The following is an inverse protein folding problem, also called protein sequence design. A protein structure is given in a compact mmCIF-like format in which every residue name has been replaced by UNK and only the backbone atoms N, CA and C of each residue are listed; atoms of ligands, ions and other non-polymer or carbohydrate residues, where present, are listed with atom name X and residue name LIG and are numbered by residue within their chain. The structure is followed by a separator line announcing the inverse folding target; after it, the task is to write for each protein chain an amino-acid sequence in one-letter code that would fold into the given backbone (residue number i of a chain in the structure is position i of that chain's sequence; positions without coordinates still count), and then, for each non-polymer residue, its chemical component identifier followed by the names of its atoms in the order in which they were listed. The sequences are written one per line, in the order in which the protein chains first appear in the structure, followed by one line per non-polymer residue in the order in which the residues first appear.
data_IF_796587467114
#
_entry.id   IF_796587467114
#
_cell.length_a   1.000
_cell.length_b   1.000
_cell.length_c   1.000
_cell.angle_alpha   90.00
_cell.angle_beta   90.00
_cell.angle_gamma   90.00
#
_symmetry.space_group_name_H-M   'P 1'
#
loop_
_entity.id
_entity.type
_entity.pdbx_description
1 polymer ?
#
# COMPACT_ATOMS: atom_id res chain seq x y z
N UNK A 1 -12.06 -4.04 -9.91
CA UNK A 1 -10.97 -4.36 -9.66
C UNK A 1 -10.73 -3.64 -8.39
N UNK A 2 -9.42 -4.02 -7.83
CA UNK A 2 -9.19 -3.35 -6.52
C UNK A 2 -7.84 -2.75 -6.49
N UNK A 3 -7.54 -1.28 -6.87
CA UNK A 3 -6.35 -1.18 -6.90
C UNK A 3 -6.17 0.49 -5.80
N UNK A 4 -4.83 0.21 -5.54
CA UNK A 4 -4.34 1.34 -4.85
C UNK A 4 -3.38 2.54 -5.85
N UNK A 5 -3.85 3.66 -5.89
CA UNK A 5 -2.79 4.56 -6.59
C UNK A 5 -2.20 5.20 -5.50
N UNK A 6 -1.15 5.33 -6.11
CA UNK A 6 0.19 6.34 -5.37
C UNK A 6 -0.17 7.89 -5.55
N UNK A 7 0.31 8.66 -4.28
CA UNK A 7 0.32 10.25 -5.26
C UNK A 7 1.31 10.31 -6.52
N UNK A 8 2.15 9.69 -6.91
CA UNK A 8 2.62 9.85 -8.30
C UNK A 8 1.72 9.41 -9.26
N UNK A 9 0.60 8.98 -9.20
CA UNK A 9 -0.74 8.17 -9.97
C UNK A 9 0.05 6.48 -10.73
N UNK A 10 1.02 6.12 -9.49
CA UNK A 10 1.57 4.72 -10.03
C UNK A 10 0.06 3.67 -9.28
N UNK A 11 -0.47 2.77 -10.41
CA UNK A 11 -1.30 1.87 -9.94
C UNK A 11 -0.68 0.66 -9.71
N UNK A 12 -1.03 -0.24 -8.55
CA UNK A 12 -0.72 -1.11 -7.88
C UNK A 12 -1.84 -2.15 -7.43
N UNK A 13 -2.15 -3.46 -8.38
CA UNK A 13 -3.38 -4.18 -7.88
C UNK A 13 -3.10 -5.17 -6.63
N UNK A 14 -4.25 -4.54 -5.67
CA UNK A 14 -4.31 -5.43 -4.45
C UNK A 14 -5.36 -6.24 -4.06
N UNK A 15 -5.18 -6.92 -3.13
CA UNK A 15 -6.45 -7.67 -2.75
C UNK A 15 -7.20 -7.34 -1.82
N UNK A 16 -6.49 -6.54 -0.81
CA UNK A 16 -7.56 -5.80 0.87
C UNK A 16 -6.38 -4.56 0.95
N UNK A 17 -7.38 -3.41 1.94
CA UNK A 17 -6.31 -2.83 2.26
C UNK A 17 -6.84 -2.41 3.48
N UNK A 18 -6.80 -2.07 4.73
CA UNK A 18 -7.30 -1.77 6.03
C UNK A 18 -6.52 -1.25 6.87
N UNK A 19 -6.49 -0.53 8.18
CA UNK A 19 -5.60 -0.56 9.06
C UNK A 19 -5.38 -1.10 10.32
N UNK A 20 -4.76 -1.20 11.03
CA UNK A 20 -4.77 -2.02 12.21
C UNK A 20 -5.00 -1.40 13.27
N UNK A 21 -5.64 -1.94 14.04
CA UNK A 21 -6.44 -1.64 15.22
C UNK A 21 -5.27 -1.55 16.50
N UNK A 22 -4.33 -2.60 16.04
CA UNK A 22 -3.28 -2.64 17.05
C UNK A 22 -2.35 -1.37 17.21
N UNK A 23 -1.24 -0.77 15.94
CA UNK A 23 -0.98 0.18 16.03
C UNK A 23 -0.95 0.72 15.23
N UNK A 24 -2.43 1.05 14.34
CA UNK A 24 -2.75 2.19 13.39
C UNK A 24 -1.91 2.10 12.46
N UNK A 25 -1.20 1.16 11.76
CA UNK A 25 -0.44 0.80 10.71
C UNK A 25 -1.52 0.60 9.06
N UNK A 26 -1.04 1.06 8.70
CA UNK A 26 -1.62 0.69 6.98
C UNK A 26 -1.21 -0.52 6.59
N UNK A 27 -1.78 -0.85 6.20
CA UNK A 27 -1.53 -2.51 5.55
C UNK A 27 -2.69 -2.75 4.15
N UNK A 28 -1.11 -3.37 3.28
CA UNK A 28 -2.12 -3.78 2.41
C UNK A 28 -1.08 -4.81 1.32
N UNK A 29 -2.14 -5.93 0.46
CA UNK A 29 -1.95 -7.19 0.29
C UNK A 29 -1.82 -6.56 -1.47
N UNK A 30 -0.76 -6.99 -1.98
CA UNK A 30 -0.42 -6.69 -3.51
C UNK A 30 -0.31 -8.23 -3.88
N UNK A 31 -0.39 -8.38 -5.63
CA UNK A 31 -0.22 -9.29 -6.18
C UNK A 31 0.76 -9.59 -7.51
N UNK A 32 1.16 -8.18 -6.87
CA UNK A 32 2.65 -7.61 -7.88
C UNK A 32 3.87 -8.38 -7.00
N UNK A 33 4.59 -9.12 -7.40
CA UNK A 33 5.81 -10.26 -6.76
C UNK A 33 6.92 -9.04 -6.71
N UNK A 34 7.44 -8.31 -7.86
CA UNK A 34 8.68 -7.54 -7.61
C UNK A 34 8.77 -6.92 -6.25
N UNK A 35 9.87 -7.38 -5.71
CA UNK A 35 9.74 -6.69 -4.08
C UNK A 35 10.48 -5.87 -4.26
N UNK A 36 11.99 -5.44 -4.92
CA UNK A 36 12.63 -4.24 -4.96
C UNK A 36 11.65 -2.60 -5.70
N UNK A 37 10.71 -3.02 -6.66
CA UNK A 37 9.97 -2.50 -7.55
C UNK A 37 8.97 -1.93 -6.20
N UNK A 38 8.38 -2.62 -5.20
CA UNK A 38 7.66 -2.02 -4.49
C UNK A 38 8.44 -1.55 -2.97
N UNK A 39 9.34 -1.80 -2.64
CA UNK A 39 9.98 -1.31 -1.62
C UNK A 39 10.20 -0.19 -2.16
N UNK A 40 11.03 0.37 -3.18
CA UNK A 40 11.56 1.42 -3.96
C UNK A 40 10.11 2.40 -3.69
N UNK A 41 8.89 1.98 -4.03
CA UNK A 41 7.58 2.63 -4.38
C UNK A 41 7.23 3.45 -2.74
N UNK A 42 7.19 2.66 -1.93
CA UNK A 42 6.45 2.66 -0.62
C UNK A 42 7.88 3.20 0.41
N UNK A 43 8.81 3.00 0.16
CA UNK A 43 10.03 3.31 1.04
C UNK A 43 9.57 5.04 0.55
N UNK A 44 9.50 5.65 -0.27
CA UNK A 44 9.15 6.88 -1.00
C UNK A 44 8.31 7.71 -0.58
N UNK A 45 8.59 8.75 0.40
CA UNK A 45 7.43 9.54 1.32
C UNK A 45 6.34 10.54 -0.34
N UNK A 46 7.07 10.64 -1.44
CA UNK A 46 6.67 11.39 -2.29
C UNK A 46 5.30 10.40 -3.55
N UNK A 47 5.74 9.06 -2.85
CA UNK A 47 4.73 8.12 -3.72
C UNK A 47 3.66 8.04 -2.23
N UNK A 48 3.90 7.65 -1.03
CA UNK A 48 2.69 6.86 -0.03
C UNK A 48 2.26 8.22 0.75
N UNK A 49 2.55 9.79 0.58
CA UNK A 49 2.03 11.24 1.05
C UNK A 49 0.59 11.05 0.94
N UNK A 50 0.07 10.36 0.18
CA UNK A 50 -1.46 10.52 -0.40
C UNK A 50 -1.69 8.86 -1.10
N UNK A 51 -1.99 7.91 -0.82
CA UNK A 51 -2.68 6.47 -0.98
C UNK A 51 -4.41 6.73 -1.67
N UNK A 52 -4.44 6.20 -2.81
CA UNK A 52 -5.89 6.26 -3.09
C UNK A 52 -6.55 4.95 -3.48
N UNK A 53 -7.27 3.89 -2.71
CA UNK A 53 -7.68 2.81 -3.06
C UNK A 53 -8.85 3.22 -3.89
N UNK A 54 -9.24 2.14 -4.83
CA UNK A 54 -9.76 2.02 -6.06
C UNK A 54 -10.91 1.20 -6.21
N UNK A 55 -12.02 0.94 -5.89
CA UNK A 55 -13.07 -0.42 -6.45
C UNK A 55 -13.96 0.33 -6.86
N UNK A 56 -13.97 -0.02 -8.42
CA UNK A 56 -14.61 0.57 -9.85
C UNK A 56 -14.81 1.58 -9.06
N UNK A 57 -16.04 2.24 -9.03
CA UNK A 57 -16.30 3.59 -9.05
C UNK A 57 -16.06 4.40 -7.24
N UNK A 58 -15.73 3.28 -6.37
CA UNK A 58 -15.50 3.56 -4.94
C UNK A 58 -14.14 4.03 -4.73
N UNK A 59 -13.48 5.30 -4.02
CA UNK A 59 -12.51 5.84 -3.89
C UNK A 59 -12.27 5.72 -2.04
N UNK A 60 -11.50 5.74 -1.58
CA UNK A 60 -10.94 6.10 -0.34
C UNK A 60 -9.58 6.26 -0.50
N UNK A 61 -9.20 7.64 0.25
CA UNK A 61 -8.08 8.17 -0.07
C UNK A 61 -7.44 7.99 2.04
N UNK A 62 -6.00 7.81 1.66
CA UNK A 62 -5.23 7.39 2.88
C UNK A 62 -3.88 8.50 2.60
N UNK A 63 -4.12 9.66 3.71
CA UNK A 63 -3.15 10.46 3.67
C UNK A 63 -2.35 10.36 4.97
N UNK A 64 -1.23 10.56 4.45
CA UNK A 64 0.52 10.97 5.83
C UNK A 64 0.56 9.33 5.98
N UNK A 65 0.71 8.26 5.24
CA UNK A 65 1.51 7.12 5.42
C UNK A 65 2.22 6.92 5.12
N UNK A 66 3.54 8.38 5.42
CA UNK A 66 4.97 8.25 5.01
C UNK A 66 5.97 6.89 5.66
N UNK A 67 5.41 6.73 6.77
CA UNK A 67 6.61 5.63 7.41
C UNK A 67 6.43 4.34 7.32
N UNK A 68 7.47 4.24 6.41
CA UNK A 68 7.45 2.34 5.52
C UNK A 68 7.64 2.05 7.06
N UNK A 69 7.06 0.52 7.14
CA UNK A 69 7.56 -0.61 8.54
C UNK A 69 7.65 -1.57 7.75
N UNK A 70 7.42 -2.08 6.46
CA UNK A 70 7.63 -3.88 6.65
C UNK A 70 7.07 -4.03 5.45
N UNK A 71 7.81 -4.99 4.67
CA UNK A 71 7.68 -5.53 3.87
C UNK A 71 7.75 -7.14 3.69
N UNK A 72 6.28 -7.86 3.53
CA UNK A 72 6.30 -9.32 3.55
C UNK A 72 5.60 -10.24 2.55
N UNK A 73 6.64 -11.02 2.14
CA UNK A 73 6.51 -11.95 1.34
C UNK A 73 5.42 -13.27 1.81
N UNK A 74 4.46 -13.45 1.22
CA UNK A 74 3.15 -14.58 2.31
C UNK A 74 3.61 -15.74 1.53
N UNK A 75 2.71 -16.98 2.03
CA UNK A 75 3.23 -18.42 1.59
C UNK A 75 2.23 -18.35 0.44
N UNK A 76 1.55 -17.45 0.34
CA UNK A 76 0.72 -17.41 -1.31
C UNK A 76 1.49 -16.76 -2.33
N UNK A 77 2.87 -16.33 -2.00
CA UNK A 77 3.59 -15.47 -2.80
C UNK A 77 2.77 -13.78 -2.52
N UNK A 78 1.63 -13.66 -3.11
CA UNK A 78 1.65 -12.11 -2.68
C UNK A 78 2.26 -11.48 -1.62
N UNK A 79 2.18 -9.90 -1.47
CA UNK A 79 3.20 -9.50 -0.40
C UNK A 79 2.33 -8.36 -0.01
N UNK A 80 2.94 -8.46 1.24
CA UNK A 80 1.90 -7.38 2.68
C UNK A 80 3.05 -6.59 2.94
N UNK A 81 2.23 -5.15 2.39
CA UNK A 81 3.41 -3.76 2.82
C UNK A 81 2.36 -3.10 3.47
N UNK A 82 3.22 -2.67 4.65
CA UNK A 82 2.90 -1.80 5.51
C UNK A 82 3.48 -0.27 6.23
N UNK A 83 2.81 0.53 6.42
CA UNK A 83 2.96 1.76 6.43
C UNK A 83 2.83 2.39 7.92
N UNK A 84 3.24 3.38 8.25
CA UNK A 84 3.30 4.28 9.41
C UNK A 84 2.50 5.67 8.71
N UNK A 85 1.57 6.21 9.87
CA UNK A 85 1.23 7.52 9.58
C UNK A 85 2.30 8.43 10.14
N UNK A 86 2.81 9.47 9.82
CA UNK A 86 3.49 10.25 10.00
C UNK A 86 3.22 11.34 10.11
#
# INVERSE_FOLDING_TARGET
MLILVTAQGTEIPITWIGISELDGSLRFETTETNMATLFSIFSDPEHTKTLTRVFDEDRRTFEGYTGFKGIERMGTGNIVVRLLQR
#
